data_IF_071544730634
#
_entry.id   IF_071544730634
#
_cell.length_a   1.000
_cell.length_b   1.000
_cell.length_c   1.000
_cell.angle_alpha   90.00
_cell.angle_beta   90.00
_cell.angle_gamma   90.00
#
_symmetry.space_group_name_H-M   'P 1'
#
loop_
_entity.id
_entity.type
_entity.pdbx_description
1 polymer ?
#
# COMPACT_ATOMS: atom_id res chain seq x y z
N UNK A 1 52.20 -18.86 1.94
CA UNK A 1 51.57 -19.50 1.46
C UNK A 1 51.08 -19.84 2.96
N UNK A 2 49.47 -19.45 3.55
CA UNK A 2 48.20 -19.20 2.65
C UNK A 2 47.51 -17.67 3.44
N UNK A 3 46.75 -17.12 2.76
CA UNK A 3 46.11 -15.96 2.80
C UNK A 3 44.83 -17.22 3.51
N UNK A 4 43.74 -16.16 4.69
CA UNK A 4 42.53 -16.63 4.78
C UNK A 4 42.18 -15.51 5.83
N UNK A 5 41.80 -14.06 5.22
CA UNK A 5 40.64 -13.35 5.27
C UNK A 5 39.41 -13.06 6.20
N UNK A 6 39.54 -12.21 6.79
CA UNK A 6 38.60 -11.54 7.78
C UNK A 6 37.02 -12.08 7.29
N UNK A 7 36.16 -12.70 8.30
CA UNK A 7 34.93 -12.41 8.05
C UNK A 7 33.77 -10.85 8.52
N UNK A 8 33.24 -10.35 7.11
CA UNK A 8 32.23 -9.29 7.19
C UNK A 8 31.63 -9.41 7.70
N UNK A 9 31.42 -9.00 8.80
CA UNK A 9 29.78 -8.73 9.82
C UNK A 9 28.44 -8.85 8.39
N UNK A 10 27.77 -9.60 7.73
CA UNK A 10 26.79 -9.19 6.79
C UNK A 10 25.58 -8.73 7.72
N UNK A 11 25.36 -7.48 7.03
CA UNK A 11 24.04 -6.50 7.86
C UNK A 11 22.76 -7.09 7.05
N UNK A 12 22.24 -8.08 7.07
CA UNK A 12 21.00 -8.26 6.80
C UNK A 12 20.10 -8.17 7.85
N UNK A 13 19.55 -6.84 7.49
CA UNK A 13 18.29 -6.65 8.64
C UNK A 13 17.47 -8.04 8.51
N UNK A 14 17.37 -8.71 9.68
CA UNK A 14 16.52 -9.83 10.13
C UNK A 14 15.28 -8.75 10.41
N UNK A 15 14.05 -8.74 9.16
CA UNK A 15 13.06 -8.65 9.36
C UNK A 15 12.86 -9.38 10.25
N UNK A 16 12.49 -9.27 11.55
CA UNK A 16 11.21 -9.70 12.59
C UNK A 16 10.07 -9.32 12.12
N UNK A 17 9.39 -9.81 11.10
CA UNK A 17 8.09 -9.53 11.23
C UNK A 17 7.56 -10.27 12.23
N UNK A 18 7.00 -9.56 13.58
CA UNK A 18 6.40 -9.57 14.59
C UNK A 18 4.42 -9.62 13.70
N UNK A 19 4.36 -10.94 14.15
CA UNK A 19 3.53 -10.75 13.87
C UNK A 19 2.08 -9.47 14.60
N UNK A 20 2.08 -8.64 13.30
CA UNK A 20 1.23 -7.30 13.50
C UNK A 20 -0.47 -8.10 14.34
N UNK A 21 -0.45 -8.00 15.26
CA UNK A 21 -1.87 -8.61 16.04
C UNK A 21 -3.17 -7.65 15.12
N UNK A 22 -3.73 -8.34 14.61
CA UNK A 22 -4.42 -7.55 13.43
C UNK A 22 -6.26 -7.41 14.46
N UNK A 23 -6.28 -8.01 15.50
CA UNK A 23 -7.40 -8.29 15.95
C UNK A 23 -8.37 -6.90 16.19
N UNK A 24 -7.65 -5.46 16.20
CA UNK A 24 -8.00 -4.07 16.18
C UNK A 24 -7.73 -3.59 14.92
N UNK A 25 -7.61 -3.97 13.85
CA UNK A 25 -7.49 -2.95 12.53
C UNK A 25 -8.81 -2.23 12.46
N UNK A 26 -8.87 -1.50 12.65
CA UNK A 26 -10.03 -0.77 12.29
C UNK A 26 -10.01 -0.58 10.69
N UNK A 27 -11.84 -1.31 10.32
CA UNK A 27 -11.90 -1.60 9.20
C UNK A 27 -12.20 -0.17 8.94
N UNK A 28 -11.87 0.20 8.14
CA UNK A 28 -11.79 1.74 7.87
C UNK A 28 -13.03 2.03 6.74
N UNK A 29 -13.10 0.77 5.68
CA UNK A 29 -14.39 0.73 5.16
C UNK A 29 -15.37 0.29 5.66
N UNK A 30 -15.62 0.09 6.53
CA UNK A 30 -16.74 -1.21 7.55
C UNK A 30 -17.38 0.39 8.35
N UNK A 31 -16.91 1.81 9.30
CA UNK A 31 -17.23 2.56 9.66
C UNK A 31 -17.60 3.57 8.75
N UNK A 32 -19.03 3.99 8.62
CA UNK A 32 -19.83 4.64 7.66
C UNK A 32 -19.30 6.39 8.09
N UNK A 33 -19.25 6.82 9.28
CA UNK A 33 -17.74 8.59 9.17
C UNK A 33 -16.80 8.63 8.97
N UNK A 34 -16.13 7.26 8.70
CA UNK A 34 -14.91 7.29 8.13
C UNK A 34 -14.82 7.27 6.55
N UNK A 35 -15.60 6.44 6.06
CA UNK A 35 -15.76 6.54 4.61
C UNK A 35 -16.42 7.89 4.27
N UNK A 36 -17.30 8.28 4.66
CA UNK A 36 -17.47 9.80 4.44
C UNK A 36 -16.65 10.73 4.49
N UNK A 37 -15.85 10.50 5.25
CA UNK A 37 -14.39 11.59 5.62
C UNK A 37 -13.46 11.43 4.41
N UNK A 38 -13.22 10.27 3.91
CA UNK A 38 -12.24 9.28 3.36
C UNK A 38 -12.64 9.87 2.09
N UNK A 39 -13.83 9.56 1.81
CA UNK A 39 -14.17 10.17 -0.03
C UNK A 39 -14.39 11.44 0.03
N UNK A 40 -14.87 12.23 0.99
CA UNK A 40 -14.28 13.99 0.91
C UNK A 40 -13.30 14.23 0.74
N UNK A 41 -12.49 13.96 1.51
CA UNK A 41 -11.04 14.10 0.86
C UNK A 41 -10.29 13.72 -0.23
N UNK A 42 -10.43 12.49 -0.74
CA UNK A 42 -10.44 11.97 -2.03
C UNK A 42 -10.92 12.80 -3.47
N UNK A 43 -12.29 13.33 -3.06
CA UNK A 43 -12.99 13.98 -3.62
C UNK A 43 -12.27 15.76 -4.00
N UNK A 44 -11.76 16.20 -2.76
CA UNK A 44 -10.88 17.18 -2.76
C UNK A 44 -9.31 16.97 -3.04
N UNK A 45 -8.87 16.01 -3.16
CA UNK A 45 -7.59 16.03 -3.48
C UNK A 45 -7.62 15.61 -5.01
N UNK A 46 -8.33 15.62 -5.73
CA UNK A 46 -8.62 14.93 -6.97
C UNK A 46 -8.30 13.76 -7.61
N UNK A 47 -8.09 12.73 -7.00
CA UNK A 47 -7.30 11.36 -7.15
C UNK A 47 -7.93 10.91 -8.64
N UNK A 48 -9.02 11.50 -9.26
CA UNK A 48 -9.88 10.90 -10.24
C UNK A 48 -10.43 9.64 -9.69
N UNK A 49 -9.98 8.90 -8.74
CA UNK A 49 -11.02 7.58 -8.66
C UNK A 49 -12.18 8.03 -8.64
N UNK A 50 -12.60 6.56 -8.84
CA UNK A 50 -14.86 6.05 -8.81
C UNK A 50 -15.01 6.09 -7.08
N UNK A 51 -15.57 6.07 -7.06
CA UNK A 51 -16.51 5.53 -5.59
C UNK A 51 -15.62 4.01 -5.39
N UNK A 52 -15.97 3.27 -6.54
CA UNK A 52 -15.58 1.74 -5.99
C UNK A 52 -13.67 1.78 -6.18
N UNK A 53 -13.55 2.33 -6.93
CA UNK A 53 -12.08 2.28 -7.32
C UNK A 53 -11.46 2.70 -5.93
N UNK A 54 -11.87 3.65 -5.38
CA UNK A 54 -11.46 4.12 -3.63
C UNK A 54 -11.38 3.12 -2.69
N UNK A 55 -12.85 2.74 -2.63
CA UNK A 55 -13.23 1.59 -1.53
C UNK A 55 -12.23 0.39 -2.08
N UNK A 56 -11.87 -0.13 -3.07
CA UNK A 56 -11.03 -1.01 -3.13
C UNK A 56 -9.97 -0.65 -2.83
N UNK A 57 -9.35 -0.11 -3.32
CA UNK A 57 -8.11 0.78 -2.74
C UNK A 57 -7.91 0.53 -1.26
N UNK A 58 -8.78 1.32 -0.48
CA UNK A 58 -9.05 1.26 1.33
C UNK A 58 -8.80 -0.45 1.55
N UNK A 59 -9.31 -1.44 0.74
CA UNK A 59 -9.59 -3.02 1.03
C UNK A 59 -8.11 -3.24 0.98
N UNK A 60 -7.66 -3.02 0.09
CA UNK A 60 -5.87 -3.34 -0.14
C UNK A 60 -5.09 -3.15 1.30
N UNK A 61 -5.56 -1.43 1.22
CA UNK A 61 -4.49 -0.87 2.02
C UNK A 61 -4.39 -1.73 3.73
N UNK A 62 -6.08 -2.13 4.19
CA UNK A 62 -6.33 -2.91 5.05
C UNK A 62 -5.91 -4.19 4.76
N UNK A 63 -5.51 -4.76 3.54
CA UNK A 63 -5.00 -5.92 3.99
C UNK A 63 -3.30 -6.30 3.65
N UNK A 64 -2.85 -4.99 4.00
CA UNK A 64 -1.48 -4.49 4.05
C UNK A 64 -0.95 -4.26 2.45
N UNK A 65 -1.31 -4.22 1.76
CA UNK A 65 -0.59 -3.21 0.45
C UNK A 65 0.05 -2.16 0.86
N UNK A 66 1.30 -2.07 0.69
CA UNK A 66 1.86 -0.51 0.50
C UNK A 66 1.22 0.56 -0.35
N UNK A 67 0.77 1.49 0.19
CA UNK A 67 0.01 2.21 -0.39
C UNK A 67 0.83 2.89 -1.48
N UNK A 68 2.23 3.73 -1.86
CA UNK A 68 3.11 3.59 -2.57
C UNK A 68 2.70 2.62 -4.03
N UNK A 69 3.08 1.34 -3.55
CA UNK A 69 3.28 0.20 -4.86
C UNK A 69 1.56 0.25 -5.53
N UNK A 70 0.77 0.47 -4.40
CA UNK A 70 -0.70 0.25 -4.98
C UNK A 70 -0.74 1.65 -5.78
N UNK A 71 -0.19 3.22 -5.37
CA UNK A 71 -0.19 3.96 -6.36
C UNK A 71 -0.16 3.91 -7.82
N UNK A 72 1.45 3.23 -7.43
CA UNK A 72 2.18 2.58 -9.06
C UNK A 72 1.22 1.96 -9.85
N UNK A 73 0.97 0.91 -9.26
CA UNK A 73 0.31 0.02 -10.32
C UNK A 73 -1.04 0.65 -10.59
N UNK A 74 -1.56 1.70 -10.07
CA UNK A 74 -3.10 2.63 -10.44
C UNK A 74 -2.55 3.33 -11.81
N UNK A 75 -1.61 3.97 -11.32
CA UNK A 75 -0.92 5.13 -12.31
C UNK A 75 -0.45 4.36 -13.60
N UNK A 76 0.43 3.29 -13.44
CA UNK A 76 0.14 2.11 -14.58
C UNK A 76 -0.46 1.80 -15.73
N UNK A 77 -1.71 1.20 -14.76
CA UNK A 77 -3.01 0.68 -15.28
C UNK A 77 -3.72 2.09 -16.02
N UNK A 78 -3.97 3.43 -15.74
CA UNK A 78 -4.46 4.42 -16.41
C UNK A 78 -3.51 4.82 -17.75
N UNK A 79 -1.95 4.56 -17.52
CA UNK A 79 -0.94 5.12 -18.58
C UNK A 79 -1.54 3.68 -19.70
N UNK A 80 -1.56 2.59 -19.40
CA UNK A 80 -1.95 1.71 -20.60
C UNK A 80 -3.11 1.99 -20.96
N UNK A 81 -4.13 2.43 -20.08
CA UNK A 81 -5.39 2.33 -20.85
C UNK A 81 -5.64 3.59 -21.97
N UNK A 82 -5.02 4.67 -21.55
CA UNK A 82 -4.62 5.74 -22.57
C UNK A 82 -3.81 5.47 -24.21
N UNK A 83 -2.95 4.40 -23.57
CA UNK A 83 -1.92 4.02 -25.08
C UNK A 83 -2.55 2.79 -25.94
N UNK A 84 -3.84 2.80 -25.40
CA UNK A 84 -4.51 1.44 -25.77
C UNK A 84 -5.46 2.12 -27.08
N UNK A 85 -5.60 3.70 -27.19
CA UNK A 85 -7.13 4.45 -27.65
C UNK A 85 -6.09 5.33 -28.73
#
# INVERSE_FOLDING_TARGET
MSQETDPEPSLVPQLKYEPTNTDNFLCLHTSPPLQIALHGMSALTHTRLSKNAFDLCLELMEAGVKSKALADIVLYTLKCKKDAK
#
